data_IF_449563319046
#
_entry.id   IF_449563319046
#
_cell.length_a   1.000
_cell.length_b   1.000
_cell.length_c   1.000
_cell.angle_alpha   90.00
_cell.angle_beta   90.00
_cell.angle_gamma   90.00
#
_symmetry.space_group_name_H-M   'P 1'
#
loop_
_entity.id
_entity.type
_entity.pdbx_description
1 polymer ?
#
# COMPACT_ATOMS: atom_id res chain seq x y z
N UNK A 1 5.09 -8.16 -1.96
CA UNK A 1 5.99 -6.83 -2.70
C UNK A 1 4.51 -5.66 -3.06
N UNK A 2 3.26 -5.80 -2.35
CA UNK A 2 2.20 -5.25 -2.60
C UNK A 2 2.60 -3.81 -2.01
N UNK A 3 3.26 -4.10 -1.14
CA UNK A 3 3.26 -2.21 -0.37
C UNK A 3 3.94 -1.33 -1.39
N UNK A 4 5.31 -2.24 -2.24
CA UNK A 4 5.94 -1.47 -3.06
C UNK A 4 5.54 -1.15 -4.02
N UNK A 5 4.39 -1.57 -4.82
CA UNK A 5 3.45 -1.47 -5.76
C UNK A 5 2.71 -0.23 -5.52
N UNK A 6 2.12 -0.22 -4.03
CA UNK A 6 1.68 1.19 -3.20
C UNK A 6 2.39 2.28 -3.38
N UNK A 7 3.64 2.21 -3.03
CA UNK A 7 4.61 3.28 -2.95
C UNK A 7 5.04 3.75 -4.23
N UNK A 8 5.32 2.99 -5.55
CA UNK A 8 5.06 3.67 -6.78
C UNK A 8 4.03 4.25 -7.07
N UNK A 9 2.23 3.72 -6.88
CA UNK A 9 1.89 3.96 -7.57
C UNK A 9 1.40 5.35 -6.70
N UNK A 10 1.85 5.38 -5.26
CA UNK A 10 1.47 7.27 -4.73
C UNK A 10 2.65 8.30 -5.68
N UNK A 11 3.74 7.66 -5.96
CA UNK A 11 4.88 8.53 -6.75
C UNK A 11 4.12 9.07 -7.95
N UNK A 12 3.43 7.98 -8.64
CA UNK A 12 3.58 8.21 -10.00
C UNK A 12 2.49 9.04 -10.51
N UNK A 13 1.24 8.98 -8.97
CA UNK A 13 0.08 9.81 -8.76
C UNK A 13 0.34 11.37 -8.53
N UNK A 14 1.77 11.73 -7.88
CA UNK A 14 2.32 12.50 -7.11
C UNK A 14 2.81 13.70 -8.72
N UNK A 15 3.60 13.36 -9.44
CA UNK A 15 4.26 13.23 -10.42
C UNK A 15 5.58 14.52 -10.11
N UNK A 16 5.92 13.41 -8.73
CA UNK A 16 7.35 13.50 -8.09
C UNK A 16 8.29 13.57 -9.03
N UNK A 17 9.23 14.05 -9.75
CA UNK A 17 10.02 13.65 -10.51
C UNK A 17 11.00 12.38 -9.39
N UNK A 18 11.10 11.07 -10.19
CA UNK A 18 11.64 9.86 -9.75
C UNK A 18 13.22 10.69 -8.95
N UNK A 19 12.87 11.21 -7.63
CA UNK A 19 14.11 11.24 -7.09
C UNK A 19 13.71 10.00 -6.19
N UNK A 20 15.14 10.83 -5.22
CA UNK A 20 14.74 9.25 -4.27
C UNK A 20 14.28 8.63 -3.44
N UNK A 21 13.15 9.28 -3.96
CA UNK A 21 11.55 8.50 -3.11
C UNK A 21 11.37 6.96 -3.49
N UNK A 22 11.14 5.61 -2.20
CA UNK A 22 10.67 4.66 -2.38
C UNK A 22 11.64 3.52 -2.93
N UNK A 23 12.78 4.73 -4.14
CA UNK A 23 13.56 3.17 -5.08
C UNK A 23 14.78 2.90 -3.46
N UNK A 24 15.30 3.68 -3.20
CA UNK A 24 16.41 3.16 -2.24
C UNK A 24 15.88 2.33 -0.93
N UNK A 25 14.59 2.66 -0.34
CA UNK A 25 13.87 1.70 0.26
C UNK A 25 14.03 0.13 0.06
N UNK A 26 12.63 0.53 -1.27
CA UNK A 26 13.01 -0.94 -2.28
C UNK A 26 14.09 -1.64 -2.53
N UNK A 27 15.41 -1.44 -3.00
CA UNK A 27 16.27 -2.14 -3.21
C UNK A 27 16.89 -2.03 -1.63
N UNK A 28 16.95 -1.38 -0.89
CA UNK A 28 17.09 -2.27 0.39
C UNK A 28 16.63 -3.46 0.77
N UNK A 29 15.43 -2.98 0.79
CA UNK A 29 13.88 -3.85 0.97
C UNK A 29 14.23 -5.61 -0.02
N UNK A 30 14.84 -5.47 -0.88
CA UNK A 30 15.45 -6.46 -2.01
C UNK A 30 16.60 -6.96 -1.40
N UNK A 31 17.41 -5.84 -1.47
CA UNK A 31 18.37 -6.90 -0.80
C UNK A 31 18.28 -7.82 0.45
N UNK A 32 17.42 -7.30 1.29
CA UNK A 32 17.40 -7.61 2.83
C UNK A 32 16.49 -9.13 2.42
N UNK A 33 15.18 -9.11 1.63
CA UNK A 33 14.77 -10.49 1.34
C UNK A 33 15.26 -11.62 1.00
N UNK A 34 16.27 -11.29 0.12
CA UNK A 34 17.40 -12.48 -0.35
C UNK A 34 17.34 -12.62 -1.78
N UNK A 35 18.07 -12.27 -2.44
CA UNK A 35 19.05 -13.19 -3.79
C UNK A 35 20.38 -13.47 -3.62
N UNK A 36 20.89 -13.31 -1.82
CA UNK A 36 22.34 -13.26 -1.51
C UNK A 36 23.08 -14.81 -2.51
N UNK A 37 21.84 -16.07 -2.54
CA UNK A 37 22.52 -17.13 -2.43
C UNK A 37 22.01 -17.49 -3.75
N UNK A 38 21.00 -16.20 -4.61
CA UNK A 38 20.98 -16.70 -6.60
C UNK A 38 22.13 -15.70 -7.00
N UNK A 39 22.28 -14.65 -6.58
CA UNK A 39 23.11 -13.41 -7.42
C UNK A 39 23.98 -13.11 -6.12
N UNK A 40 25.41 -13.65 -6.03
CA UNK A 40 26.12 -13.49 -4.96
C UNK A 40 26.66 -12.46 -5.00
N UNK A 41 26.46 -11.42 -6.09
CA UNK A 41 26.76 -10.01 -6.31
C UNK A 41 26.12 -8.92 -5.81
N UNK A 42 25.84 -8.41 -4.67
CA UNK A 42 25.19 -7.32 -4.14
C UNK A 42 26.20 -5.61 -5.07
N UNK A 43 26.49 -6.14 -6.31
CA UNK A 43 26.89 -4.60 -7.01
C UNK A 43 26.58 -3.93 -7.75
N UNK A 44 26.73 -3.18 -8.40
CA UNK A 44 26.03 -2.28 -9.39
C UNK A 44 25.08 -2.45 -10.29
N UNK A 45 25.52 -3.63 -10.81
CA UNK A 45 24.40 -4.31 -11.91
C UNK A 45 23.31 -5.08 -11.08
N UNK A 46 23.22 -5.33 -9.90
CA UNK A 46 22.53 -5.58 -9.29
C UNK A 46 21.01 -4.59 -8.89
N UNK A 47 21.99 -3.50 -8.70
CA UNK A 47 21.25 -2.07 -8.25
C UNK A 47 20.16 -1.67 -9.66
N UNK A 48 20.96 -1.54 -10.35
CA UNK A 48 20.83 -1.42 -12.17
C UNK A 48 19.41 -1.67 -12.63
N UNK A 49 20.12 -3.23 -12.11
CA UNK A 49 18.83 -4.44 -12.60
C UNK A 49 17.77 -4.07 -11.86
N UNK A 50 17.38 -3.93 -10.82
CA UNK A 50 16.46 -3.48 -9.81
C UNK A 50 16.05 -2.14 -10.33
N UNK A 51 16.67 -1.42 -10.60
CA UNK A 51 16.20 -0.16 -11.36
C UNK A 51 15.34 -0.53 -12.02
N UNK A 52 15.89 -0.90 -13.24
CA UNK A 52 15.39 -1.67 -14.29
C UNK A 52 14.06 -1.76 -14.25
N UNK A 53 13.92 -2.82 -13.39
CA UNK A 53 12.39 -3.83 -12.53
C UNK A 53 11.97 -2.60 -12.45
N UNK A 54 11.97 -2.09 -11.66
CA UNK A 54 11.31 -0.47 -10.85
C UNK A 54 10.57 0.34 -11.86
N UNK A 55 11.78 0.66 -12.28
CA UNK A 55 11.06 1.68 -13.89
C UNK A 55 10.29 0.96 -14.93
N UNK A 56 10.49 -0.26 -15.22
CA UNK A 56 9.56 -1.42 -15.89
C UNK A 56 7.90 -1.64 -15.45
N UNK A 57 8.38 -1.29 -14.35
CA UNK A 57 6.61 -1.59 -13.70
C UNK A 57 5.73 -0.58 -14.40
N UNK A 58 4.37 -0.98 -14.93
CA UNK A 58 3.73 -0.41 -15.00
C UNK A 58 3.23 0.95 -14.42
N UNK A 59 2.83 2.09 -14.94
CA UNK A 59 2.71 3.51 -14.53
C UNK A 59 0.90 3.72 -14.42
N UNK A 60 0.59 3.31 -13.25
CA UNK A 60 -0.99 2.85 -12.62
C UNK A 60 -0.99 4.51 -12.36
N UNK A 61 -1.57 5.54 -13.14
CA UNK A 61 -2.46 6.71 -12.21
C UNK A 61 -3.86 6.24 -12.04
N UNK A 62 -4.46 6.54 -11.33
CA UNK A 62 -5.98 6.90 -10.79
C UNK A 62 -6.11 7.63 -12.06
N UNK A 63 -5.66 9.22 -11.98
CA UNK A 63 -6.20 10.24 -13.35
C UNK A 63 -5.14 10.60 -14.26
N UNK A 64 -5.09 9.45 -15.61
CA UNK A 64 -3.80 9.90 -16.82
C UNK A 64 -3.89 11.36 -16.56
N UNK A 65 -2.79 11.66 -16.85
CA UNK A 65 -2.19 13.41 -16.79
C UNK A 65 -3.16 14.47 -15.80
N UNK A 66 -3.75 13.84 -15.13
CA UNK A 66 -4.13 14.56 -14.19
C UNK A 66 -3.33 15.34 -12.89
N UNK A 67 -3.76 16.85 -12.81
CA UNK A 67 -2.75 17.31 -11.68
C UNK A 67 -2.98 16.75 -10.08
N UNK A 68 -1.84 16.87 -8.93
CA UNK A 68 -2.78 16.20 -7.65
C UNK A 68 -3.82 16.49 -7.44
N UNK A 69 -4.65 17.97 -7.11
CA UNK A 69 -5.44 18.22 -7.26
C UNK A 69 -6.43 17.43 -7.70
N UNK A 70 -6.45 16.57 -8.45
CA UNK A 70 -7.90 15.95 -9.37
C UNK A 70 -7.22 14.44 -8.61
N UNK A 71 -6.36 14.37 -8.70
CA UNK A 71 -5.74 12.76 -7.89
C UNK A 71 -6.57 12.55 -6.84
N UNK A 72 -6.34 13.92 -5.23
CA UNK A 72 -6.97 14.02 -4.69
C UNK A 72 -8.54 13.65 -4.62
N UNK A 73 -9.12 14.69 -5.46
CA UNK A 73 -10.75 14.62 -5.65
C UNK A 73 -10.89 12.98 -6.06
N UNK A 74 -10.00 12.41 -7.22
CA UNK A 74 -10.42 10.81 -7.53
C UNK A 74 -9.99 9.71 -6.15
N UNK A 75 -9.32 10.12 -5.10
CA UNK A 75 -9.30 9.53 -4.21
C UNK A 75 -10.28 9.17 -2.88
N UNK A 76 -10.85 10.69 -2.54
CA UNK A 76 -12.41 10.78 -1.96
C UNK A 76 -13.59 10.14 -3.07
N UNK A 77 -13.64 10.30 -4.15
CA UNK A 77 -14.70 10.08 -4.84
C UNK A 77 -14.91 8.42 -4.66
N UNK A 78 -13.54 7.87 -5.10
CA UNK A 78 -13.59 6.35 -5.07
C UNK A 78 -13.68 5.70 -3.10
N UNK A 79 -13.06 6.30 -2.27
CA UNK A 79 -14.09 5.98 -0.91
C UNK A 79 -15.10 6.25 -0.72
N UNK A 80 -15.75 7.23 -1.16
CA UNK A 80 -16.81 7.49 -1.22
C UNK A 80 -17.64 6.26 -1.92
N UNK A 81 -17.82 5.84 -2.86
CA UNK A 81 -17.80 4.99 -3.71
C UNK A 81 -18.03 3.50 -2.62
N UNK A 82 -16.99 2.95 -1.96
CA UNK A 82 -17.12 2.31 -1.30
C UNK A 82 -17.44 2.87 0.75
N UNK A 83 -18.36 3.82 0.56
CA UNK A 83 -18.67 4.12 1.95
C UNK A 83 -17.98 4.36 2.77
N UNK A 84 -16.69 4.95 2.88
CA UNK A 84 -15.67 5.57 3.48
C UNK A 84 -15.96 7.03 3.48
N UNK A 85 -16.48 7.74 4.57
CA UNK A 85 -16.93 8.76 4.36
C UNK A 85 -16.30 9.49 6.08
N UNK A 86 -14.54 9.10 5.92
CA UNK A 86 -13.82 10.14 7.20
C UNK A 86 -13.25 10.60 6.56
N UNK A 87 -13.25 11.89 6.96
CA UNK A 87 -12.05 12.95 6.09
C UNK A 87 -10.71 12.88 6.70
N UNK A 88 -10.24 13.12 5.24
CA UNK A 88 -8.61 12.96 5.49
C UNK A 88 -7.76 13.99 4.57
N UNK A 89 -6.74 14.33 4.61
CA UNK A 89 -5.84 15.43 3.81
C UNK A 89 -4.70 14.57 3.13
N UNK A 90 -4.97 14.74 1.79
CA UNK A 90 -3.48 13.66 1.33
C UNK A 90 -2.26 15.07 1.25
N UNK A 91 -1.29 14.66 1.36
CA UNK A 91 -0.09 15.87 1.47
C UNK A 91 0.65 15.41 0.30
N UNK A 92 0.86 16.74 -0.71
CA UNK A 92 1.88 16.48 -1.81
C UNK A 92 3.31 15.69 -2.03
N UNK A 93 3.62 16.09 -0.39
CA UNK A 93 4.77 15.23 -0.37
C UNK A 93 4.50 13.71 0.79
N UNK A 94 4.79 12.00 0.13
CA UNK A 94 3.90 11.32 0.91
C UNK A 94 4.91 11.25 2.16
N UNK A 95 5.99 12.08 1.91
CA UNK A 95 6.87 11.87 3.80
C UNK A 95 6.25 12.45 5.26
N UNK A 96 5.35 13.61 4.49
CA UNK A 96 4.52 14.56 5.45
C UNK A 96 3.31 14.02 5.83
N UNK A 97 2.86 12.84 5.15
CA UNK A 97 1.45 12.27 5.44
C UNK A 97 1.70 11.63 6.44
N UNK A 98 0.57 11.82 7.57
CA UNK A 98 0.39 11.26 8.50
C UNK A 98 0.07 9.18 8.87
N UNK A 99 1.12 8.83 9.76
CA UNK A 99 0.18 7.29 9.17
C UNK A 99 -1.14 6.95 9.03
N UNK A 100 -2.02 7.46 9.87
CA UNK A 100 -3.47 7.34 9.10
C UNK A 100 -3.92 7.36 8.02
N UNK A 101 -3.39 8.98 7.16
CA UNK A 101 -3.90 9.03 6.24
C UNK A 101 -3.13 8.70 5.39
N UNK A 102 -1.51 8.12 5.40
CA UNK A 102 -0.97 7.10 4.85
C UNK A 102 -1.63 5.68 4.39
N UNK A 103 -2.21 4.56 5.46
CA UNK A 103 -3.27 3.80 5.63
C UNK A 103 -4.65 4.51 4.76
N UNK A 104 -5.38 5.22 5.11
CA UNK A 104 -6.17 5.41 4.59
C UNK A 104 -6.16 5.49 2.55
N UNK A 105 -5.06 6.12 2.22
CA UNK A 105 -4.43 6.23 0.46
C UNK A 105 -4.07 4.96 0.51
N UNK A 106 -3.06 3.95 1.18
CA UNK A 106 -3.17 2.72 0.60
C UNK A 106 -4.82 1.87 1.16
N UNK A 107 -5.56 2.20 1.57
CA UNK A 107 -6.94 1.71 1.44
C UNK A 107 -7.34 2.25 -0.19
N UNK A 108 -7.54 3.27 -0.05
CA UNK A 108 -7.86 3.72 -1.60
C UNK A 108 -7.10 2.80 -2.82
N UNK A 109 -5.72 2.90 -2.70
CA UNK A 109 -4.86 1.73 -3.70
C UNK A 109 -5.82 0.67 -3.89
N UNK A 110 -5.79 -0.19 -2.71
CA UNK A 110 -6.71 -1.74 -3.01
C UNK A 110 -7.57 -1.62 -3.28
N UNK A 111 -8.63 -0.26 -3.36
CA UNK A 111 -9.86 -0.32 -3.96
C UNK A 111 -9.85 -0.23 -5.20
N UNK A 112 -9.10 0.70 -5.93
CA UNK A 112 -8.37 1.34 -7.13
C UNK A 112 -7.69 0.06 -7.74
N UNK A 113 -7.28 -1.13 -7.03
CA UNK A 113 -7.05 -2.19 -8.09
C UNK A 113 -7.73 -3.27 -7.63
N UNK A 114 -8.67 -3.19 -6.83
CA UNK A 114 -10.56 -4.37 -7.02
C UNK A 114 -10.73 -3.95 -8.07
N UNK A 115 -11.26 -2.80 -8.41
CA UNK A 115 -12.12 -2.13 -9.06
C UNK A 115 -11.39 -2.30 -10.99
N UNK A 116 -10.65 -2.46 -10.96
CA UNK A 116 -9.71 -2.83 -12.42
C UNK A 116 -9.32 -4.18 -12.24
N UNK A 117 -9.18 -4.92 -10.91
CA UNK A 117 -9.78 -6.55 -11.68
C UNK A 117 -10.94 -6.98 -11.90
N UNK A 118 -12.21 -6.43 -11.32
CA UNK A 118 -13.09 -6.56 -11.80
C UNK A 118 -14.11 -6.65 -13.11
N UNK A 119 -13.22 -4.93 -13.24
CA UNK A 119 -13.67 -4.80 -14.96
C UNK A 119 -12.89 -5.76 -15.41
N UNK A 120 -11.59 -5.98 -15.28
CA UNK A 120 -10.02 -7.04 -16.13
C UNK A 120 -11.66 -8.62 -16.32
N UNK A 121 -12.03 -8.92 -15.04
CA UNK A 121 -13.00 -10.12 -14.82
C UNK A 121 -14.21 -10.21 -15.58
N UNK A 122 -14.99 -9.01 -15.60
CA UNK A 122 -16.21 -8.41 -16.37
C UNK A 122 -15.53 -8.88 -17.64
N UNK A 123 -14.37 -8.70 -18.47
CA UNK A 123 -14.08 -8.93 -20.16
C UNK A 123 -13.95 -10.16 -19.91
N UNK A 124 -13.04 -10.72 -19.28
CA UNK A 124 -12.41 -12.13 -19.47
C UNK A 124 -13.51 -13.02 -19.46
N UNK A 125 -14.78 -12.68 -18.69
CA UNK A 125 -16.20 -13.51 -18.57
C UNK A 125 -16.79 -13.67 -19.50
N UNK A 126 -17.04 -13.01 -20.87
CA UNK A 126 -16.71 -13.54 -22.01
C UNK A 126 -16.55 -13.96 -22.02
N UNK A 127 -15.59 -14.33 -23.12
CA UNK A 127 -13.74 -15.21 -23.35
C UNK A 127 -14.31 -16.59 -22.63
N UNK A 128 -14.76 -16.51 -21.66
CA UNK A 128 -14.57 -17.77 -20.38
C UNK A 128 -15.93 -18.32 -20.95
N UNK A 129 -17.29 -17.82 -20.86
CA UNK A 129 -18.05 -18.26 -21.36
C UNK A 129 -18.27 -18.77 -22.94
N UNK A 130 -17.92 -18.07 -23.90
CA UNK A 130 -17.81 -18.74 -25.08
C UNK A 130 -16.92 -19.69 -25.10
N UNK A 131 -15.57 -20.11 -24.32
CA UNK A 131 -15.18 -20.98 -24.64
C UNK A 131 -15.65 -22.29 -23.63
N UNK A 132 -16.42 -22.34 -22.86
CA UNK A 132 -17.35 -23.35 -22.55
C UNK A 132 -18.43 -23.59 -23.57
N UNK A 133 -18.64 -22.52 -23.90
CA UNK A 133 -20.22 -22.91 -25.11
C UNK A 133 -19.24 -24.28 -26.24
N UNK A 134 -18.33 -23.48 -26.57
CA UNK A 134 -17.38 -24.15 -27.91
C UNK A 134 -16.97 -25.51 -27.23
N UNK A 135 -16.53 -25.46 -26.24
CA UNK A 135 -16.42 -27.20 -25.52
C UNK A 135 -17.84 -28.33 -25.68
N UNK A 136 -18.80 -27.17 -25.19
CA UNK A 136 -19.88 -28.08 -24.86
C UNK A 136 -20.45 -28.53 -26.41
N UNK A 137 -20.87 -27.62 -27.02
CA UNK A 137 -21.23 -27.69 -28.68
C UNK A 137 -20.98 -29.03 -29.41
N UNK A 138 -19.60 -29.32 -29.55
CA UNK A 138 -18.82 -30.22 -29.63
C UNK A 138 -19.18 -31.79 -29.55
N UNK A 139 -19.66 -31.78 -28.63
CA UNK A 139 -20.14 -33.42 -27.71
C UNK A 139 -21.69 -33.61 -28.03
N UNK A 140 -22.60 -32.64 -28.38
CA UNK A 140 -23.80 -32.94 -29.04
C UNK A 140 -23.57 -33.61 -30.32
N UNK A 141 -23.10 -33.65 -31.05
CA UNK A 141 -22.58 -33.85 -32.94
C UNK A 141 -22.31 -35.47 -32.41
N UNK A 142 -21.66 -35.56 -31.56
CA UNK A 142 -20.81 -37.11 -31.77
C UNK A 142 -21.82 -38.58 -30.99
N UNK A 143 -22.72 -38.11 -30.56
CA UNK A 143 -23.64 -39.23 -30.56
C UNK A 143 -24.38 -39.16 -31.34
N UNK A 144 -25.53 -40.40 -32.21
CA UNK A 144 -26.31 -39.93 -33.01
C UNK A 144 -27.61 -40.57 -31.51
N UNK A 145 -29.04 -39.81 -32.10
CA UNK A 145 -30.48 -39.74 -31.48
C UNK A 145 -30.28 -40.80 -30.74
N UNK A 146 -29.41 -41.77 -30.47
CA UNK A 146 -29.83 -42.93 -29.72
C UNK A 146 -28.64 -42.92 -28.94
N UNK A 147 -27.73 -42.00 -28.29
CA UNK A 147 -26.65 -42.22 -27.63
C UNK A 147 -25.46 -43.47 -28.30
N UNK A 148 -25.38 -43.64 -29.17
CA UNK A 148 -23.84 -44.55 -29.93
C UNK A 148 -23.23 -43.42 -30.49
N UNK A 149 -21.48 -43.33 -30.63
CA UNK A 149 -20.72 -42.78 -31.10
C UNK A 149 -20.82 -42.80 -32.50
N UNK A 150 -20.81 -41.73 -33.24
CA UNK A 150 -21.05 -41.75 -34.72
C UNK A 150 -19.55 -41.93 -35.44
N UNK A 151 -18.30 -42.08 -35.11
CA UNK A 151 -16.85 -41.79 -35.65
C UNK A 151 -16.18 -43.34 -34.85
N UNK A 152 -15.22 -43.91 -35.35
CA UNK A 152 -14.04 -45.37 -34.66
C UNK A 152 -13.53 -44.45 -33.56
N UNK A 153 -13.57 -45.18 -32.34
CA UNK A 153 -12.82 -44.60 -30.84
C UNK A 153 -11.55 -44.25 -30.88
N UNK A 154 -10.65 -44.53 -32.35
CA UNK A 154 -8.97 -44.50 -31.89
C UNK A 154 -8.92 -43.23 -32.83
N UNK A 155 -9.13 -42.06 -33.89
CA UNK A 155 -9.34 -40.98 -33.76
C UNK A 155 -9.89 -39.93 -33.07
N UNK A 156 -10.23 -40.33 -32.00
CA UNK A 156 -11.19 -39.87 -31.50
C UNK A 156 -10.51 -39.38 -29.80
N UNK A 157 -9.62 -39.39 -29.29
CA UNK A 157 -8.69 -39.02 -28.22
C UNK A 157 -8.06 -38.01 -29.01
N UNK A 158 -7.04 -38.22 -30.03
CA UNK A 158 -6.08 -36.83 -30.00
C UNK A 158 -7.30 -35.78 -30.75
N UNK A 159 -8.51 -35.85 -31.10
CA UNK A 159 -9.32 -34.41 -31.10
C UNK A 159 -9.98 -34.29 -29.26
N UNK A 160 -10.19 -35.22 -28.82
CA UNK A 160 -10.37 -34.50 -26.94
C UNK A 160 -9.30 -33.87 -26.44
N UNK A 161 -8.64 -34.34 -26.81
CA UNK A 161 -7.29 -33.97 -26.04
C UNK A 161 -6.95 -32.30 -26.72
N UNK A 162 -7.23 -32.48 -27.73
CA UNK A 162 -6.94 -31.18 -28.63
C UNK A 162 -7.65 -30.16 -27.76
N UNK A 163 -8.83 -30.21 -27.72
CA UNK A 163 -10.18 -30.17 -27.54
C UNK A 163 -9.89 -29.24 -26.20
N UNK A 164 -9.74 -30.01 -25.35
CA UNK A 164 -9.30 -29.69 -23.46
C UNK A 164 -8.06 -28.98 -23.63
N UNK A 165 -7.14 -28.31 -24.16
CA UNK A 165 -5.75 -28.21 -24.77
C UNK A 165 -6.74 -26.74 -24.68
N UNK A 166 -7.37 -26.30 -25.86
CA UNK A 166 -7.99 -25.22 -26.10
C UNK A 166 -8.73 -24.54 -25.03
N UNK A 167 -9.57 -25.39 -24.34
CA UNK A 167 -10.49 -25.21 -23.39
C UNK A 167 -9.55 -24.50 -22.24
N UNK A 168 -8.46 -25.03 -21.67
CA UNK A 168 -7.88 -25.08 -20.31
C UNK A 168 -6.84 -23.26 -20.98
N UNK A 169 -6.63 -23.66 -21.89
CA UNK A 169 -5.50 -21.99 -22.22
C UNK A 169 -6.67 -21.27 -22.84
N UNK A 170 -7.83 -20.95 -23.21
CA UNK A 170 -8.72 -20.33 -23.10
C UNK A 170 -9.22 -19.41 -21.56
N UNK A 171 -10.10 -20.14 -21.11
CA UNK A 171 -10.08 -20.08 -19.97
C UNK A 171 -9.05 -19.94 -18.53
N UNK A 172 -7.77 -20.06 -18.67
CA UNK A 172 -6.62 -19.89 -17.70
C UNK A 172 -6.77 -17.83 -17.56
N UNK A 173 -7.05 -17.20 -18.76
CA UNK A 173 -6.71 -15.89 -18.08
C UNK A 173 -7.76 -15.66 -16.83
N UNK A 174 -9.07 -15.96 -17.16
CA UNK A 174 -10.28 -15.56 -16.07
C UNK A 174 -9.67 -16.65 -14.66
N UNK A 175 -9.72 -17.90 -15.10
CA UNK A 175 -9.27 -18.61 -13.55
C UNK A 175 -8.17 -18.37 -12.71
N UNK A 176 -7.11 -17.75 -13.43
CA UNK A 176 -5.72 -17.14 -13.31
C UNK A 176 -6.01 -15.81 -12.21
N UNK A 177 -7.07 -15.07 -12.36
CA UNK A 177 -7.47 -13.83 -12.14
C UNK A 177 -8.41 -13.54 -11.04
N UNK A 178 -9.41 -14.62 -11.06
CA UNK A 178 -10.50 -15.06 -9.81
C UNK A 178 -10.19 -15.22 -8.48
N UNK A 179 -9.18 -15.46 -8.00
CA UNK A 179 -8.24 -16.05 -6.72
C UNK A 179 -8.19 -14.78 -6.35
N UNK A 180 -7.38 -13.40 -7.37
CA UNK A 180 -6.31 -12.58 -6.97
C UNK A 180 -7.92 -11.18 -6.16
N UNK A 181 -9.18 -11.42 -7.11
CA UNK A 181 -10.27 -10.33 -7.14
C UNK A 181 -10.57 -10.60 -5.59
N UNK A 182 -10.85 -12.06 -5.26
CA UNK A 182 -11.48 -12.78 -4.41
C UNK A 182 -10.59 -12.44 -2.81
N UNK A 183 -9.62 -12.41 -3.02
CA UNK A 183 -8.20 -11.84 -2.44
C UNK A 183 -8.10 -10.41 -1.71
N UNK A 184 -8.62 -9.68 -2.73
CA UNK A 184 -8.73 -8.59 -2.82
C UNK A 184 -9.99 -7.89 -1.66
N UNK A 185 -10.76 -8.50 -1.57
CA UNK A 185 -11.68 -8.36 -1.27
C UNK A 185 -11.99 -8.85 0.53
N UNK A 186 -11.03 -9.59 0.71
CA UNK A 186 -10.13 -9.92 2.04
C UNK A 186 -9.67 -9.01 2.55
N UNK A 187 -8.62 -8.49 1.97
CA UNK A 187 -7.82 -7.49 2.24
C UNK A 187 -8.29 -6.31 2.67
N UNK A 188 -9.18 -5.54 1.69
CA UNK A 188 -9.74 -4.20 1.69
C UNK A 188 -10.31 -4.90 3.12
N UNK A 189 -11.12 -5.53 3.25
CA UNK A 189 -11.92 -5.63 4.60
C UNK A 189 -10.93 -5.29 6.28
N UNK A 190 -9.95 -6.00 5.40
CA UNK A 190 -9.21 -6.47 6.88
C UNK A 190 -8.23 -4.69 7.27
N UNK A 191 -7.91 -4.21 5.80
CA UNK A 191 -7.78 -2.47 6.33
C UNK A 191 -8.21 -1.90 7.01
N UNK A 192 -9.91 -2.21 6.76
CA UNK A 192 -10.69 -1.16 7.34
C UNK A 192 -10.76 -1.15 9.06
N UNK A 193 -10.03 -2.69 9.21
CA UNK A 193 -10.20 -3.01 10.80
C UNK A 193 -8.75 -2.59 11.23
N UNK A 194 -7.84 -2.70 10.59
CA UNK A 194 -6.83 -1.88 11.31
C UNK A 194 -7.03 -0.22 11.09
N UNK A 195 -7.70 0.62 10.17
CA UNK A 195 -7.84 1.84 10.47
C UNK A 195 -8.58 2.58 11.23
N UNK A 196 -9.87 1.35 11.77
CA UNK A 196 -9.99 1.23 13.04
C UNK A 196 -9.07 1.80 14.43
N UNK A 197 -8.37 0.83 14.45
CA UNK A 197 -7.03 0.37 15.71
C UNK A 197 -6.44 1.86 15.43
N UNK A 198 -5.92 1.90 14.22
CA UNK A 198 -4.92 2.80 14.25
C UNK A 198 -5.77 4.46 14.42
N UNK A 199 -7.15 4.47 14.34
CA UNK A 199 -7.74 6.21 14.83
C UNK A 199 -7.81 5.68 16.49
N UNK A 200 -8.41 4.96 16.73
CA UNK A 200 -8.29 4.40 18.49
C UNK A 200 -7.14 4.79 19.21
N UNK A 201 -5.89 4.18 18.59
CA UNK A 201 -4.76 4.71 19.31
C UNK A 201 -4.16 5.90 18.95
N UNK A 202 -4.49 6.34 17.96
CA UNK A 202 -3.71 8.54 17.69
C UNK A 202 -5.27 9.32 18.70
N UNK A 203 -6.09 8.85 19.20
CA UNK A 203 -6.78 9.20 19.99
C UNK A 203 -6.43 9.29 21.39
N UNK A 204 -6.09 8.11 21.72
CA UNK A 204 -5.46 7.68 23.10
C UNK A 204 -3.71 8.48 23.28
N UNK A 205 -3.35 8.54 22.03
CA UNK A 205 -2.23 9.61 22.03
C UNK A 205 -2.06 10.48 22.76
N UNK A 206 -3.27 11.10 22.16
CA UNK A 206 -3.63 12.92 22.06
C UNK A 206 -4.48 13.04 23.81
N UNK A 207 -5.22 12.64 24.32
CA UNK A 207 -5.67 12.27 26.00
C UNK A 207 -4.16 12.08 26.38
N UNK A 208 -3.50 11.33 26.85
CA UNK A 208 -1.98 10.73 26.97
C UNK A 208 -1.35 12.42 27.62
N UNK A 209 -0.93 13.12 26.37
CA UNK A 209 -0.19 14.01 25.99
C UNK A 209 -1.17 15.32 26.84
N UNK A 210 -1.90 15.57 26.44
CA UNK A 210 -2.76 16.55 27.85
C UNK A 210 -2.26 16.22 29.38
N UNK A 211 -3.10 14.64 29.85
CA UNK A 211 -2.90 14.87 31.08
C UNK A 211 -1.31 14.92 31.96
N UNK A 212 -0.46 15.14 30.95
CA UNK A 212 0.97 15.04 30.80
C UNK A 212 1.32 16.70 31.24
N UNK A 213 0.45 17.34 30.41
CA UNK A 213 0.50 19.08 31.19
C UNK A 213 0.23 19.26 32.36
N UNK A 214 -0.90 18.85 33.20
CA UNK A 214 -1.67 19.78 34.03
C UNK A 214 -0.09 19.11 35.14
N UNK A 215 0.72 20.87 35.15
CA UNK A 215 1.67 20.85 36.16
C UNK A 215 1.43 20.23 37.34
N UNK A 216 2.63 19.82 37.85
CA UNK A 216 2.68 19.50 38.97
C UNK A 216 3.04 20.26 40.09
N UNK A 217 1.91 20.49 40.85
CA UNK A 217 1.93 21.62 41.67
C UNK A 217 3.21 21.72 42.86
N UNK A 218 3.95 22.37 42.19
CA UNK A 218 5.45 22.83 42.72
C UNK A 218 5.19 21.90 44.19
N UNK A 219 6.46 20.78 44.37
CA UNK A 219 6.17 20.38 45.61
C UNK A 219 6.93 21.19 46.74
N UNK A 220 5.67 21.72 47.55
CA UNK A 220 6.28 22.69 48.30
C UNK A 220 7.16 22.06 49.21
N UNK A 221 9.03 22.52 49.27
CA UNK A 221 9.47 21.80 50.38
C UNK A 221 9.20 21.72 51.58
N UNK A 222 8.79 20.09 52.51
CA UNK A 222 8.45 20.00 53.36
C UNK A 222 9.80 19.60 53.87
N UNK A 223 9.71 20.18 54.91
CA UNK A 223 10.73 20.65 55.88
C UNK A 223 10.55 19.26 56.64
N UNK A 224 11.54 18.12 57.24
CA UNK A 224 11.15 17.61 58.16
C UNK A 224 11.23 18.11 59.24
N UNK A 225 10.63 17.40 60.27
CA UNK A 225 10.55 17.75 61.60
C UNK A 225 9.84 16.62 62.15
N UNK A 226 10.99 16.00 62.90
CA UNK A 226 10.40 15.08 63.76
C UNK A 226 9.56 15.91 64.93
N UNK A 227 8.27 15.24 65.31
CA UNK A 227 8.21 14.72 66.83
C UNK A 227 6.75 14.63 67.02
N UNK A 228 6.65 13.47 68.08
CA UNK A 228 5.47 13.05 68.75
C UNK A 228 4.35 13.03 68.50
N UNK A 229 3.11 12.06 69.24
CA UNK A 229 1.65 11.77 69.38
C UNK A 229 1.35 12.74 69.56
N UNK A 230 0.04 12.78 69.45
CA UNK A 230 -1.12 12.75 70.25
C UNK A 230 -2.33 12.82 70.31
N UNK A 231 -3.15 11.97 70.19
CA UNK A 231 -4.94 11.82 70.35
C UNK A 231 -5.51 12.88 69.96
N UNK A 232 -7.13 12.44 69.49
CA UNK A 232 -7.97 12.64 69.71
C UNK A 232 -8.82 13.59 68.74
N UNK A 233 -10.21 12.73 68.26
CA UNK A 233 -11.76 13.43 68.42
C UNK A 233 -11.69 14.60 67.18
N UNK A 234 -12.70 14.32 66.46
CA UNK A 234 -13.98 14.30 66.40
C UNK A 234 -14.48 15.97 65.43
N UNK A 235 -15.17 15.79 64.62
CA UNK A 235 -16.20 17.33 64.69
C UNK A 235 -15.91 17.99 63.64
N UNK A 236 -16.77 18.19 62.21
CA UNK A 236 -16.34 19.84 61.54
C UNK A 236 -16.70 19.82 60.01
N UNK A 237 -18.29 19.27 59.99
CA UNK A 237 -18.96 20.06 58.83
C UNK A 237 -18.08 21.11 58.07
N UNK A 238 -18.53 21.32 56.85
CA UNK A 238 -18.55 22.51 56.14
C UNK A 238 -19.23 22.43 54.86
N UNK A 239 -20.17 23.19 54.12
CA UNK A 239 -20.38 23.45 52.88
C UNK A 239 -19.57 24.69 52.49
N UNK A 240 -19.38 24.58 51.25
CA UNK A 240 -19.89 25.45 49.90
C UNK A 240 -19.76 25.11 48.88
N UNK A 241 -21.74 25.62 48.34
CA UNK A 241 -22.27 25.79 47.62
C UNK A 241 -21.67 26.52 46.37
N UNK A 242 -21.45 26.37 45.05
CA UNK A 242 -21.42 26.99 43.54
C UNK A 242 -21.92 26.68 42.74
N UNK A 243 -23.30 26.58 41.93
CA UNK A 243 -23.75 27.72 41.66
C UNK A 243 -22.77 27.93 40.10
N UNK A 244 -23.32 27.25 39.00
CA UNK A 244 -23.53 28.27 37.69
C UNK A 244 -24.76 27.54 36.80
N UNK A 245 -26.21 28.27 36.62
CA UNK A 245 -27.13 28.52 35.45
C UNK A 245 -26.28 29.43 34.37
N UNK A 246 -26.05 29.09 33.25
CA UNK A 246 -25.80 29.92 32.45
C UNK A 246 -26.05 29.12 30.77
N UNK A 247 -27.49 29.54 30.42
CA UNK A 247 -28.12 29.10 29.15
C UNK A 247 -27.73 30.02 28.08
N UNK A 248 -28.26 30.24 26.54
CA UNK A 248 -28.78 30.93 25.76
C UNK A 248 -27.33 30.92 25.10
N UNK A 249 -27.51 31.20 23.55
CA UNK A 249 -28.20 30.65 22.38
C UNK A 249 -28.08 31.08 20.87
N UNK A 250 -28.66 30.56 20.22
CA UNK A 250 -28.97 31.08 18.94
C UNK A 250 -28.00 31.13 17.64
N UNK A 251 -28.03 30.59 16.82
CA UNK A 251 -28.09 30.18 15.43
C UNK A 251 -29.29 31.37 14.78
N UNK A 252 -28.88 32.08 13.43
CA UNK A 252 -28.98 31.48 12.10
C UNK A 252 -28.61 32.17 11.06
N UNK A 253 -28.41 31.38 9.74
CA UNK A 253 -28.81 32.20 8.50
C UNK A 253 -27.53 32.61 7.61
N UNK A 254 -27.69 31.95 6.73
CA UNK A 254 -27.54 32.73 4.90
C UNK A 254 -26.50 33.39 4.61
N UNK A 255 -25.45 33.20 3.37
CA UNK A 255 -26.60 32.75 2.01
C UNK A 255 -25.72 32.52 1.14
N UNK A 256 -26.37 32.15 -0.06
CA UNK A 256 -25.76 31.45 -1.38
C UNK A 256 -25.63 33.25 -2.09
N UNK A 257 -24.59 32.44 -3.53
CA UNK A 257 -24.85 32.94 -4.26
C UNK A 257 -23.95 31.98 -5.47
N UNK A 258 -24.49 31.38 -6.40
CA UNK A 258 -24.30 31.24 -7.91
C UNK A 258 -23.50 32.21 -8.54
N UNK A 259 -22.85 31.60 -9.55
CA UNK A 259 -21.97 32.21 -10.31
C UNK A 259 -21.35 31.17 -11.01
N UNK A 260 -21.86 31.38 -12.97
CA UNK A 260 -21.95 29.88 -13.78
C UNK A 260 -21.22 30.65 -14.75
N UNK A 261 -21.02 30.63 -16.71
CA UNK A 261 -20.36 29.39 -16.83
C UNK A 261 -19.15 30.28 -17.95
N UNK A 262 -18.21 29.41 -18.47
CA UNK A 262 -17.98 29.34 -19.83
C UNK A 262 -16.15 30.26 -20.00
N UNK A 263 -15.07 29.49 -20.72
CA UNK A 263 -15.26 29.14 -21.78
C UNK A 263 -14.03 27.81 -22.41
N UNK A 264 -14.72 27.11 -23.47
CA UNK A 264 -13.51 26.16 -24.05
C UNK A 264 -12.81 27.15 -25.19
N UNK A 265 -11.68 26.64 -25.50
CA UNK A 265 -10.90 26.55 -26.85
C UNK A 265 -9.58 25.73 -26.54
N UNK A 266 -9.43 24.45 -26.99
CA UNK A 266 -8.49 24.54 -28.37
C UNK A 266 -7.42 24.75 -28.72
N UNK A 267 -6.50 24.13 -28.41
CA UNK A 267 -5.23 23.90 -29.82
C UNK A 267 -4.36 22.56 -29.24
N UNK A 268 -3.81 22.09 -30.39
CA UNK A 268 -3.36 20.84 -31.00
C UNK A 268 -1.88 21.46 -31.55
N UNK A 269 -0.91 20.49 -31.24
CA UNK A 269 0.54 20.43 -31.85
C UNK A 269 1.47 20.42 -31.13
N UNK A 270 1.93 18.62 -31.15
CA UNK A 270 2.65 17.88 -32.13
C UNK A 270 3.85 18.51 -32.44
N UNK A 271 5.26 18.43 -32.06
CA UNK A 271 6.25 18.48 -32.89
C UNK A 271 7.20 17.59 -32.61
N UNK A 272 7.63 16.29 -33.44
CA UNK A 272 8.30 15.38 -33.28
C UNK A 272 9.61 16.04 -33.55
N UNK A 273 11.02 15.25 -32.98
CA UNK A 273 12.17 15.82 -32.51
C UNK A 273 13.01 14.72 -32.65
N UNK A 274 13.31 13.95 -33.97
CA UNK A 274 14.25 12.99 -34.08
C UNK A 274 15.95 13.69 -33.25
N UNK A 275 16.75 12.90 -32.95
CA UNK A 275 17.92 12.72 -32.70
C UNK A 275 18.69 11.22 -33.00
N UNK A 276 19.58 11.51 -34.09
CA UNK A 276 20.81 10.53 -34.75
C UNK A 276 21.28 10.08 -33.64
N UNK A 277 21.64 8.47 -33.54
CA UNK A 277 22.57 7.94 -33.48
C UNK A 277 24.07 8.43 -33.34
N UNK A 278 24.54 8.19 -32.28
CA UNK A 278 27.08 7.80 -32.43
C UNK A 278 26.89 6.94 -31.60
N UNK A 279 27.21 5.59 -31.99
CA UNK A 279 28.60 4.96 -31.11
C UNK A 279 29.71 5.07 -32.36
N UNK A 280 31.21 4.71 -31.63
CA UNK A 280 31.60 4.34 -30.62
C UNK A 280 32.92 4.90 -31.07
N UNK A 281 33.70 5.04 -29.50
CA UNK A 281 35.35 5.47 -29.86
C UNK A 281 35.86 4.56 -28.81
N UNK A 282 36.64 4.05 -29.11
CA UNK A 282 37.11 2.51 -27.92
C UNK A 282 38.59 2.85 -27.73
N UNK A 283 39.66 2.45 -27.04
CA UNK A 283 39.97 1.64 -25.48
C UNK A 283 41.44 2.98 -25.51
N UNK A 284 42.13 2.80 -24.17
CA UNK A 284 43.37 1.93 -23.80
C UNK A 284 44.14 2.65 -22.56
N UNK A 285 44.54 1.06 -21.94
CA UNK A 285 45.68 1.41 -20.93
C UNK A 285 45.59 2.75 -19.57
N UNK A 286 46.29 1.91 -18.45
CA UNK A 286 47.06 1.07 -17.91
C UNK A 286 47.48 1.55 -16.53
N UNK A 287 47.77 0.37 -15.83
CA UNK A 287 48.56 -0.10 -14.80
C UNK A 287 49.38 1.07 -14.28
N UNK A 288 48.56 1.55 -12.33
CA UNK A 288 50.01 1.56 -11.46
C UNK A 288 49.54 1.53 -10.31
N UNK A 289 50.17 0.34 -9.54
CA UNK A 289 50.39 0.02 -7.83
C UNK A 289 50.51 1.26 -7.37
N UNK A 290 50.43 1.41 -5.89
CA UNK A 290 50.91 1.83 -4.89
C UNK A 290 50.65 1.29 -3.71
N UNK A 291 51.31 0.64 -2.43
CA UNK A 291 51.08 0.44 -1.34
C UNK A 291 51.10 1.49 -0.71
N UNK A 292 50.24 1.62 0.60
CA UNK A 292 50.49 2.46 0.97
C UNK A 292 50.26 1.59 2.77
N UNK A 293 50.81 1.02 3.48
CA UNK A 293 50.61 0.72 5.08
C UNK A 293 51.00 1.68 5.68
N UNK A 294 49.71 1.63 6.77
CA UNK A 294 49.97 2.22 8.10
C UNK A 294 49.38 3.46 8.42
N UNK A 295 48.51 3.87 9.44
CA UNK A 295 48.69 4.28 10.56
C UNK A 295 46.92 4.30 11.36
N UNK A 296 47.30 3.72 12.25
CA UNK A 296 46.64 3.43 13.97
C UNK A 296 47.24 5.28 14.25
N UNK A 297 46.22 5.40 14.68
CA UNK A 297 45.83 6.41 16.08
C UNK A 297 44.89 7.77 16.02
N UNK A 298 43.80 7.33 16.93
CA UNK A 298 43.46 8.14 17.67
C UNK A 298 42.43 9.16 17.44
N UNK A 299 40.89 9.05 17.25
CA UNK A 299 39.94 10.05 17.47
C UNK A 299 38.70 9.20 18.26
N UNK A 300 39.16 9.41 19.90
CA UNK A 300 37.60 9.40 20.36
C UNK A 300 37.22 10.65 21.28
N UNK A 301 36.16 10.32 20.83
CA UNK A 301 35.23 12.02 21.10
C UNK A 301 34.50 12.77 20.53
N UNK A 302 33.83 12.53 19.35
CA UNK A 302 32.98 13.27 18.56
C UNK A 302 32.02 12.40 18.60
N UNK A 303 30.94 11.38 18.78
CA UNK A 303 29.67 10.79 18.90
C UNK A 303 28.99 12.07 18.85
N UNK A 304 29.06 12.66 17.26
CA UNK A 304 27.84 13.83 17.25
C UNK A 304 26.58 13.35 17.44
N UNK A 305 25.47 13.80 17.60
CA UNK A 305 23.78 13.78 17.49
C UNK A 305 23.66 12.65 15.74
N UNK A 306 23.94 12.61 14.99
CA UNK A 306 23.82 12.09 13.58
C UNK A 306 23.61 10.57 14.07
N UNK A 307 23.62 10.05 14.58
CA UNK A 307 23.80 8.80 15.25
C UNK A 307 22.37 8.33 15.74
N UNK A 308 21.60 9.22 16.41
CA UNK A 308 19.98 9.74 16.95
C UNK A 308 18.78 9.40 16.08
N UNK A 309 19.37 9.93 14.66
CA UNK A 309 18.54 10.39 13.61
C UNK A 309 18.65 8.79 12.49
N UNK A 310 19.68 7.98 12.93
CA UNK A 310 19.23 6.46 12.04
C UNK A 310 18.53 5.51 12.69
N UNK A 311 18.10 5.36 13.69
CA UNK A 311 17.12 4.83 14.64
C UNK A 311 15.21 5.00 14.16
N UNK A 312 14.72 3.93 13.52
CA UNK A 312 13.87 4.10 12.87
C UNK A 312 12.52 4.39 13.78
N UNK A 313 12.15 5.70 13.61
CA UNK A 313 11.10 6.21 14.54
C UNK A 313 10.16 4.98 15.37
N UNK A 314 9.41 5.16 16.05
CA UNK A 314 8.83 4.33 17.32
C UNK A 314 7.54 4.12 16.39
N UNK A 315 6.73 4.81 15.88
CA UNK A 315 5.95 4.32 14.63
C UNK A 315 6.42 3.73 13.60
N UNK A 316 7.37 3.49 13.11
CA UNK A 316 7.98 3.31 11.73
C UNK A 316 8.82 1.46 12.79
N UNK A 317 9.28 1.65 13.38
CA UNK A 317 9.27 0.03 14.50
C UNK A 317 7.77 -0.75 14.24
N UNK A 318 7.00 0.52 14.60
CA UNK A 318 5.69 -0.40 14.86
C UNK A 318 5.01 -0.73 13.31
N UNK A 319 5.41 0.15 12.78
CA UNK A 319 4.91 -0.11 11.05
C UNK A 319 5.65 -1.05 10.83
N UNK A 320 6.69 -1.86 10.86
CA UNK A 320 7.42 -3.02 10.43
C UNK A 320 7.08 -3.83 11.34
N UNK A 321 6.49 -3.61 12.49
CA UNK A 321 6.07 -5.17 13.66
C UNK A 321 4.36 -5.47 12.95
N UNK A 322 3.87 -4.33 12.65
CA UNK A 322 2.53 -4.57 11.86
C UNK A 322 2.78 -5.38 10.58
N UNK A 323 3.47 -4.81 9.86
CA UNK A 323 3.70 -4.94 8.64
C UNK A 323 4.49 -6.70 8.74
N UNK A 324 4.91 -7.26 9.41
CA UNK A 324 5.98 -8.76 9.63
C UNK A 324 4.61 -9.55 9.89
N UNK A 325 3.80 -8.89 10.77
CA UNK A 325 2.45 -9.47 11.38
C UNK A 325 1.28 -9.96 10.58
N UNK A 326 1.55 -8.56 9.54
CA UNK A 326 0.83 -8.46 8.43
C UNK A 326 1.23 -9.98 7.03
N UNK A 327 2.46 -9.83 6.37
CA UNK A 327 3.30 -10.75 6.13
C UNK A 327 3.38 -12.23 6.70
N UNK A 328 3.22 -12.39 7.72
CA UNK A 328 2.77 -13.72 8.55
C UNK A 328 1.29 -13.89 8.11
N UNK A 329 0.05 -13.54 8.73
CA UNK A 329 -1.21 -13.79 8.65
C UNK A 329 -1.70 -14.18 6.95
N UNK A 330 -0.40 -13.07 5.94
CA UNK A 330 -0.66 -13.40 4.66
C UNK A 330 -0.25 -14.57 4.30
N UNK A 331 0.94 -14.86 4.71
CA UNK A 331 1.39 -16.31 4.70
C UNK A 331 0.64 -17.72 4.64
N UNK A 332 -0.64 -17.46 6.12
CA UNK A 332 -1.07 -18.11 6.85
C UNK A 332 -2.71 -18.04 5.47
N UNK A 333 -3.20 -17.11 5.28
CA UNK A 333 -4.16 -16.96 4.43
C UNK A 333 -3.79 -17.78 3.18
N UNK A 334 -2.85 -17.22 2.73
CA UNK A 334 -1.88 -17.99 1.26
C UNK A 334 -2.53 -19.48 1.78
N UNK A 335 -1.49 -20.47 2.83
CA UNK A 335 -1.73 -21.51 2.96
C UNK A 335 -2.81 -22.52 3.18
N UNK A 336 -3.69 -21.50 4.19
CA UNK A 336 -5.15 -21.88 3.56
C UNK A 336 -6.35 -22.01 2.71
N UNK A 337 -5.72 -21.21 1.89
CA UNK A 337 -6.21 -20.77 0.75
C UNK A 337 -6.24 -22.03 -0.41
N UNK A 338 -4.42 -22.35 -0.45
CA UNK A 338 -4.17 -23.55 -0.77
C UNK A 338 -4.33 -25.03 -1.00
N UNK A 339 -4.31 -25.08 0.49
CA UNK A 339 -4.90 -26.18 1.27
C UNK A 339 -5.76 -26.99 0.80
N UNK A 340 -7.07 -25.86 0.63
CA UNK A 340 -8.85 -25.90 0.36
C UNK A 340 -8.36 -26.44 -1.39
N UNK A 341 -7.37 -25.75 -2.32
CA UNK A 341 -7.86 -25.64 -3.52
C UNK A 341 -7.43 -27.66 -4.05
N UNK A 342 -6.50 -27.96 -2.85
CA UNK A 342 -5.08 -29.28 -3.01
C UNK A 342 -6.68 -30.59 -2.50
N UNK A 343 -7.13 -30.14 -1.98
CA UNK A 343 -8.56 -31.20 -1.27
C UNK A 343 -9.53 -31.05 -2.58
N UNK A 344 -9.75 -30.34 -3.30
CA UNK A 344 -10.81 -30.71 -4.09
C UNK A 344 -10.19 -31.01 -6.13
N UNK A 345 -9.33 -31.18 -5.60
CA UNK A 345 -8.23 -31.93 -6.75
C UNK A 345 -8.25 -33.40 -6.53
N UNK A 346 -7.93 -33.97 -5.40
CA UNK A 346 -8.42 -35.41 -5.02
C UNK A 346 -9.64 -36.09 -4.91
#
# INVERSE_FOLDING_TARGET
NRWWDFIKWQVDNRDIEVGDYGFPDYLEARRRKGLREYYPGSGPEYDESTARLWEMKRKYREVPGGSFSAYQEAVKKRLACHNFTREFRLEADPRQQDAWTTWVEYLNFEYFERDRLAALLMRLEQDYINAWDKFLVVDSSRFDAFGRPLAEPEDNFGALQQRVDIFIRDTYPYRSKEPFFRHQRVLTRWILEQLGLIEAETKQQRTAKDCGQTKFPSSKKRKQAEDEEVDDEESGRSLKRSKQDGASGQNPTQQLARGRPKNFTKARASKRGARKSRLPGQPASSQKNTNLDSQKSQSSKRRSCAEAMVLPSPIRRRSQRLQARLQERYSQVDRRARGVIAEFEM
#
